data_IF_242358474287
#
_entry.id   IF_242358474287
#
_cell.length_a   1.000
_cell.length_b   1.000
_cell.length_c   1.000
_cell.angle_alpha   90.00
_cell.angle_beta   90.00
_cell.angle_gamma   90.00
#
_symmetry.space_group_name_H-M   'P 1'
#
loop_
_entity.id
_entity.type
_entity.pdbx_description
1 polymer ?
#
# COMPACT_ATOMS: atom_id res chain seq x y z
N UNK A 1 7.85 39.32 14.14
CA UNK A 1 8.19 39.46 13.04
C UNK A 1 9.71 40.09 13.09
N UNK A 2 10.85 39.13 12.61
CA UNK A 2 11.85 39.61 12.37
C UNK A 2 12.31 40.01 11.10
N UNK A 3 12.13 41.55 10.38
CA UNK A 3 11.92 41.97 9.21
C UNK A 3 13.64 41.91 8.43
N UNK A 4 14.29 42.05 9.51
CA UNK A 4 15.40 42.31 9.51
C UNK A 4 16.21 40.93 8.62
N UNK A 5 15.81 39.78 8.92
CA UNK A 5 16.27 38.41 8.84
C UNK A 5 15.42 37.78 7.60
N UNK A 6 14.41 38.36 7.12
CA UNK A 6 13.09 37.81 6.05
C UNK A 6 12.54 36.37 6.71
N UNK A 7 12.44 36.21 7.69
CA UNK A 7 12.17 35.02 8.43
C UNK A 7 10.77 35.30 9.34
N UNK A 8 10.17 34.24 9.44
CA UNK A 8 9.12 34.46 10.47
C UNK A 8 8.62 33.06 11.35
N UNK A 9 8.90 33.04 12.81
CA UNK A 9 8.90 32.28 13.82
C UNK A 9 7.60 32.57 14.50
N UNK A 10 6.92 31.50 15.47
CA UNK A 10 5.96 32.06 16.08
C UNK A 10 5.85 30.32 17.29
N UNK A 11 5.98 30.76 18.48
CA UNK A 11 6.04 29.98 19.12
C UNK A 11 4.96 30.28 20.46
N UNK A 12 4.54 29.01 20.92
CA UNK A 12 3.81 29.56 22.22
C UNK A 12 4.69 28.50 23.42
N UNK A 13 4.21 29.14 24.75
CA UNK A 13 4.93 28.03 25.76
C UNK A 13 4.72 26.74 25.92
N UNK A 14 3.80 25.98 25.63
CA UNK A 14 3.83 24.55 24.91
C UNK A 14 5.05 23.65 23.77
N UNK A 15 5.51 25.37 23.62
CA UNK A 15 6.83 24.60 22.74
C UNK A 15 5.78 24.52 21.25
N UNK A 16 5.02 24.32 20.86
CA UNK A 16 4.53 24.36 19.06
C UNK A 16 5.43 25.57 18.72
N UNK A 17 5.66 25.28 16.93
CA UNK A 17 6.58 25.92 16.36
C UNK A 17 5.52 26.18 15.08
N UNK A 18 5.83 27.72 14.61
CA UNK A 18 5.78 27.33 13.34
C UNK A 18 6.66 28.50 12.40
N UNK A 19 7.56 28.14 11.84
CA UNK A 19 9.03 28.93 11.22
C UNK A 19 9.01 28.61 9.52
N UNK A 20 9.03 29.83 9.17
CA UNK A 20 9.47 30.51 7.28
C UNK A 20 10.49 30.65 7.58
N UNK A 21 11.79 30.08 7.08
CA UNK A 21 13.44 30.80 7.30
C UNK A 21 14.08 31.43 6.36
N UNK A 22 13.37 32.16 5.30
CA UNK A 22 13.31 33.21 4.58
C UNK A 22 14.40 32.45 3.23
N UNK A 23 14.55 30.99 3.60
CA UNK A 23 15.38 30.19 2.44
C UNK A 23 14.67 29.34 1.74
N UNK A 24 13.47 29.59 2.10
CA UNK A 24 11.93 29.01 0.92
C UNK A 24 11.62 27.64 1.94
N UNK A 25 11.92 27.32 3.09
CA UNK A 25 11.87 26.17 3.61
C UNK A 25 10.72 26.70 4.64
N UNK A 26 9.50 25.51 5.45
CA UNK A 26 9.06 25.60 6.62
C UNK A 26 8.67 24.31 7.81
N UNK A 27 9.02 24.94 8.51
CA UNK A 27 9.13 23.88 9.50
C UNK A 27 7.50 24.09 10.55
N UNK A 28 7.07 22.90 10.74
CA UNK A 28 5.70 22.95 11.66
C UNK A 28 6.26 21.72 13.42
N UNK A 29 5.68 22.20 14.30
CA UNK A 29 6.33 21.50 15.23
C UNK A 29 5.22 21.22 16.14
N UNK A 30 5.17 20.22 16.38
CA UNK A 30 3.81 20.38 18.12
C UNK A 30 4.02 19.23 18.86
N UNK A 31 4.53 19.19 19.77
CA UNK A 31 4.76 18.10 21.03
C UNK A 31 3.81 17.16 21.40
N UNK A 32 2.60 17.44 20.71
CA UNK A 32 1.54 16.27 20.80
C UNK A 32 1.06 16.12 20.12
N UNK A 33 0.64 17.01 19.38
CA UNK A 33 -0.62 16.41 18.15
C UNK A 33 -0.47 17.28 17.22
N UNK A 34 -0.31 17.32 15.79
CA UNK A 34 -1.04 18.22 14.59
C UNK A 34 -2.00 17.69 13.96
N UNK A 35 -3.43 18.37 13.75
CA UNK A 35 -4.48 17.95 13.15
C UNK A 35 -4.89 18.74 11.83
N UNK A 36 -4.60 18.37 10.70
CA UNK A 36 -5.14 18.79 9.32
C UNK A 36 -6.75 18.71 9.32
N UNK A 37 -8.02 19.50 9.18
CA UNK A 37 -9.38 19.10 8.61
C UNK A 37 -9.30 20.41 7.42
N UNK A 38 -10.39 19.62 5.92
CA UNK A 38 -10.13 20.78 5.29
C UNK A 38 -12.33 20.26 5.43
N UNK A 39 -13.03 20.98 4.76
CA UNK A 39 -14.51 21.00 4.33
C UNK A 39 -14.85 20.55 2.81
N UNK A 40 -13.07 20.56 1.98
CA UNK A 40 -13.39 19.69 0.66
C UNK A 40 -12.16 18.54 0.34
N UNK A 41 -11.26 19.63 -0.04
CA UNK A 41 -9.44 19.26 -0.35
C UNK A 41 -8.21 19.23 0.72
N UNK A 42 -7.85 18.18 0.75
CA UNK A 42 -6.44 18.39 1.29
C UNK A 42 -5.66 17.54 -0.41
N UNK A 43 -4.62 19.04 -0.84
CA UNK A 43 -3.89 18.44 -1.92
C UNK A 43 -1.90 18.48 -1.45
N UNK A 44 -1.76 17.76 -1.69
CA UNK A 44 0.19 17.75 -1.60
C UNK A 44 0.90 17.07 -2.30
N UNK A 45 1.59 18.06 -2.84
CA UNK A 45 2.46 17.79 -4.15
C UNK A 45 3.76 18.59 -3.46
N UNK A 46 4.84 17.43 -4.25
CA UNK A 46 6.41 17.77 -4.16
C UNK A 46 7.28 17.70 -5.13
N UNK A 47 7.83 18.16 -5.46
CA UNK A 47 8.75 18.45 -7.00
C UNK A 47 9.73 17.25 -6.69
N UNK A 48 10.02 16.67 -5.40
CA UNK A 48 11.19 15.32 -6.11
C UNK A 48 10.51 14.21 -4.90
N UNK A 49 10.18 14.44 -3.43
CA UNK A 49 9.68 13.47 -2.23
C UNK A 49 8.35 13.72 -1.58
N UNK A 50 7.57 13.16 -1.34
CA UNK A 50 6.89 12.95 0.61
C UNK A 50 7.49 11.79 0.91
N UNK A 51 7.87 12.16 2.13
CA UNK A 51 8.04 10.79 3.08
C UNK A 51 7.12 11.06 4.17
N UNK A 52 6.44 10.19 4.87
CA UNK A 52 5.80 9.44 5.61
C UNK A 52 6.24 8.74 6.55
N UNK A 53 6.24 8.57 8.05
CA UNK A 53 6.23 7.65 8.88
C UNK A 53 5.45 7.77 10.30
N UNK A 54 5.40 7.10 10.70
CA UNK A 54 4.79 6.99 12.09
C UNK A 54 4.88 6.03 13.00
N UNK A 55 5.61 6.19 14.09
CA UNK A 55 6.50 5.08 15.25
C UNK A 55 5.32 4.06 15.77
N UNK A 56 3.94 3.87 15.37
CA UNK A 56 3.13 2.81 15.73
C UNK A 56 2.17 2.49 14.68
N UNK A 57 1.16 3.30 14.12
CA UNK A 57 0.07 3.36 13.18
C UNK A 57 0.17 4.19 12.26
N UNK A 58 0.14 3.83 10.56
CA UNK A 58 -0.38 4.73 9.65
C UNK A 58 -2.25 4.27 9.33
N UNK A 59 -2.68 4.96 9.81
CA UNK A 59 -4.69 4.12 9.05
C UNK A 59 -4.68 5.31 8.11
N UNK A 60 -5.31 4.83 7.13
CA UNK A 60 -6.23 5.29 5.95
C UNK A 60 -7.81 4.86 5.82
N UNK A 61 -8.74 5.96 5.79
CA UNK A 61 -10.14 5.15 5.41
C UNK A 61 -10.23 6.38 3.90
N UNK A 62 -11.01 6.03 3.63
CA UNK A 62 -11.31 6.43 1.89
C UNK A 62 -13.17 6.08 1.73
N UNK A 63 -13.94 6.83 1.91
CA UNK A 63 -15.56 6.63 1.42
C UNK A 63 -15.68 5.83 0.21
N UNK A 64 -14.94 6.48 -0.91
CA UNK A 64 -15.64 6.11 -2.18
C UNK A 64 -14.33 4.99 -2.75
N UNK A 65 -13.72 5.75 -3.50
CA UNK A 65 -12.26 5.53 -3.96
C UNK A 65 -10.96 5.55 -3.93
N UNK A 66 -9.92 4.73 -3.73
CA UNK A 66 -8.52 5.38 -3.65
C UNK A 66 -7.70 4.71 -5.15
N UNK A 67 -7.69 5.68 -5.41
CA UNK A 67 -6.60 4.92 -6.62
C UNK A 67 -4.81 5.84 -6.36
N UNK A 68 -3.63 4.71 -6.93
CA UNK A 68 -2.58 5.25 -6.77
C UNK A 68 -2.28 4.66 -8.00
N UNK A 69 -1.02 5.46 -8.74
CA UNK A 69 -0.39 5.24 -9.65
C UNK A 69 1.30 5.53 -9.58
N UNK A 70 1.85 4.27 -9.72
CA UNK A 70 3.07 4.22 -9.46
C UNK A 70 3.98 3.93 -10.77
N UNK A 71 5.01 5.13 -11.27
CA UNK A 71 5.74 4.80 -12.43
C UNK A 71 6.47 4.03 -12.68
N UNK A 72 7.38 3.21 -11.69
CA UNK A 72 8.38 2.72 -11.23
C UNK A 72 8.43 1.33 -10.76
N UNK A 73 8.53 1.66 -9.26
CA UNK A 73 7.90 0.22 -8.30
C UNK A 73 7.67 0.69 -7.36
N UNK A 74 6.53 -0.51 -7.08
CA UNK A 74 5.89 -0.30 -5.65
C UNK A 74 6.20 -1.19 -4.62
N UNK A 75 7.03 -1.14 -4.00
CA UNK A 75 8.20 -1.88 -2.76
C UNK A 75 6.90 -2.23 -1.39
N UNK A 76 6.83 -3.51 -1.16
CA UNK A 76 5.75 -3.39 0.20
C UNK A 76 6.75 -4.80 1.04
N UNK A 77 7.18 -4.21 2.13
CA UNK A 77 7.75 -4.96 2.84
C UNK A 77 6.98 -5.11 4.41
N UNK A 78 6.77 -6.11 4.79
CA UNK A 78 5.60 -6.79 6.24
C UNK A 78 6.40 -7.82 6.40
N UNK A 79 7.35 -7.10 7.72
CA UNK A 79 7.45 -7.86 8.88
C UNK A 79 6.67 -8.70 9.79
N UNK A 80 5.50 -8.52 9.67
CA UNK A 80 4.65 -9.87 10.33
C UNK A 80 3.44 -10.25 9.49
N UNK A 81 2.05 -9.90 9.54
CA UNK A 81 1.52 -10.33 8.21
C UNK A 81 0.65 -9.21 7.55
N UNK A 82 0.05 -9.90 6.15
CA UNK A 82 -0.43 -8.76 5.51
C UNK A 82 -2.20 -9.16 5.34
N UNK A 83 -2.97 -9.01 5.62
CA UNK A 83 -4.30 -9.33 5.04
C UNK A 83 -4.93 -8.24 4.00
N UNK A 84 -5.69 -9.04 2.97
CA UNK A 84 -6.44 -8.22 1.88
C UNK A 84 -7.68 -9.27 2.15
N UNK A 85 -8.96 -7.96 2.50
CA UNK A 85 -9.94 -8.46 2.05
C UNK A 85 -11.07 -7.82 0.72
N UNK A 86 -11.53 -8.52 0.38
CA UNK A 86 -12.03 -7.93 -0.87
C UNK A 86 -13.79 -8.48 -0.88
N UNK A 87 -14.55 -7.55 -0.83
CA UNK A 87 -15.94 -7.78 -1.43
C UNK A 87 -16.06 -8.48 -2.24
N UNK A 88 -16.06 -7.58 -3.22
CA UNK A 88 -16.40 -7.70 -4.77
C UNK A 88 -15.32 -8.27 -5.41
N UNK A 89 -14.89 -7.72 -6.55
CA UNK A 89 -14.06 -8.32 -7.63
C UNK A 89 -13.01 -7.94 -7.45
N UNK A 90 -11.45 -9.14 -7.56
CA UNK A 90 -10.36 -8.93 -7.44
C UNK A 90 -9.56 -9.08 -8.79
N UNK A 91 -9.33 -8.04 -9.40
CA UNK A 91 -8.43 -8.17 -10.76
C UNK A 91 -7.43 -7.95 -10.63
N UNK A 92 -6.18 -8.86 -11.21
CA UNK A 92 -5.12 -8.68 -11.34
C UNK A 92 -4.21 -9.18 -12.94
N UNK A 93 -4.09 -7.79 -13.21
CA UNK A 93 -3.38 -7.86 -14.86
C UNK A 93 -2.15 -7.62 -15.02
N UNK A 94 -1.08 -8.64 -15.06
CA UNK A 94 0.53 -8.64 -14.82
C UNK A 94 0.52 -9.21 -16.49
N UNK A 95 1.25 -8.17 -17.18
CA UNK A 95 2.12 -8.09 -18.78
C UNK A 95 3.61 -9.02 -18.22
N UNK A 96 3.99 -8.96 -16.73
CA UNK A 96 5.32 -9.45 -16.49
C UNK A 96 5.18 -10.91 -15.85
N UNK A 97 6.27 -11.08 -15.02
CA UNK A 97 6.24 -12.26 -14.91
C UNK A 97 5.15 -12.29 -13.02
N UNK A 98 4.29 -13.43 -12.81
CA UNK A 98 3.94 -13.42 -10.98
C UNK A 98 4.74 -14.95 -10.31
N UNK A 99 5.35 -14.10 -9.41
CA UNK A 99 6.32 -15.40 -8.69
C UNK A 99 5.52 -15.27 -7.32
N UNK A 100 5.20 -16.28 -6.79
CA UNK A 100 4.57 -16.70 -5.37
C UNK A 100 5.15 -17.81 -4.89
N UNK A 101 5.79 -17.92 -3.46
CA UNK A 101 6.56 -18.86 -2.80
C UNK A 101 5.94 -18.48 -1.38
N UNK A 102 5.78 -19.80 -0.53
CA UNK A 102 5.57 -19.96 0.74
C UNK A 102 6.08 -21.24 0.89
N UNK A 103 7.08 -21.02 2.20
CA UNK A 103 7.96 -22.08 3.14
C UNK A 103 6.56 -23.22 3.32
N UNK A 104 5.39 -22.43 3.51
CA UNK A 104 4.11 -23.62 4.09
C UNK A 104 3.36 -23.75 3.11
N UNK A 105 2.05 -23.96 3.76
CA UNK A 105 0.54 -24.32 2.73
C UNK A 105 0.68 -22.81 1.50
N UNK A 106 0.14 -23.06 0.43
CA UNK A 106 -0.77 -22.16 -0.12
C UNK A 106 -1.86 -22.83 -0.16
N UNK A 107 -3.13 -22.45 0.10
CA UNK A 107 -4.46 -22.60 -0.27
C UNK A 107 -4.97 -21.51 -0.82
N UNK A 108 -5.55 -22.34 -2.13
CA UNK A 108 -6.35 -21.66 -2.85
C UNK A 108 -8.14 -22.61 -2.57
N UNK A 109 -9.04 -21.27 -2.59
CA UNK A 109 -10.50 -22.46 -2.64
C UNK A 109 -11.52 -21.34 -2.94
N UNK A 110 -12.29 -21.99 -4.18
CA UNK A 110 -13.15 -21.48 -5.09
C UNK A 110 -14.44 -22.10 -4.68
N UNK A 111 -15.60 -21.68 -4.80
CA UNK A 111 -17.39 -22.13 -4.80
C UNK A 111 -17.53 -22.50 -5.81
N UNK A 112 -17.48 -21.88 -6.97
CA UNK A 112 -17.83 -22.44 -8.39
C UNK A 112 -16.83 -22.91 -9.23
N UNK A 113 -15.55 -22.52 -9.21
CA UNK A 113 -14.66 -23.12 -9.74
C UNK A 113 -12.86 -22.22 -9.67
N UNK A 114 -12.40 -22.88 -10.79
CA UNK A 114 -10.73 -22.55 -10.56
C UNK A 114 -10.41 -22.75 -12.08
N UNK A 115 -10.33 -22.05 -13.28
CA UNK A 115 -9.73 -22.05 -14.57
C UNK A 115 -8.54 -21.44 -14.89
N UNK A 116 -7.70 -22.10 -15.17
CA UNK A 116 -6.23 -22.24 -15.65
C UNK A 116 -5.91 -22.31 -16.71
N UNK A 117 -5.64 -21.82 -17.79
CA UNK A 117 -5.17 -21.71 -18.77
C UNK A 117 -3.63 -21.02 -19.43
N UNK A 118 -3.10 -22.02 -20.42
CA UNK A 118 -1.80 -21.43 -20.81
C UNK A 118 -1.96 -21.69 -22.37
N UNK A 119 -0.92 -20.79 -22.79
CA UNK A 119 -0.79 -21.31 -24.47
C UNK A 119 0.73 -22.64 -24.23
N UNK A 120 1.40 -22.42 -23.42
CA UNK A 120 2.74 -23.51 -22.88
C UNK A 120 2.65 -24.27 -21.68
N UNK A 121 3.58 -24.67 -21.28
CA UNK A 121 3.42 -25.57 -20.31
C UNK A 121 2.85 -25.83 -19.00
N UNK A 122 1.83 -26.52 -18.48
CA UNK A 122 1.80 -26.39 -16.77
C UNK A 122 2.64 -27.79 -16.69
N UNK A 123 3.58 -26.80 -15.88
CA UNK A 123 4.53 -28.29 -14.99
C UNK A 123 4.26 -28.14 -13.45
N UNK A 124 3.45 -29.22 -12.71
CA UNK A 124 3.79 -29.48 -11.68
C UNK A 124 4.09 -30.79 -10.81
N UNK A 125 5.11 -30.50 -9.88
CA UNK A 125 5.78 -31.02 -9.36
C UNK A 125 5.77 -31.57 -7.64
N UNK A 126 5.70 -32.36 -7.15
CA UNK A 126 5.63 -33.40 -6.00
C UNK A 126 6.40 -34.25 -5.52
N UNK A 127 7.53 -34.01 -4.59
CA UNK A 127 8.19 -34.88 -3.74
C UNK A 127 7.24 -35.95 -2.79
N UNK A 128 5.97 -36.12 -2.96
CA UNK A 128 5.45 -37.11 -2.08
C UNK A 128 4.05 -37.61 -3.06
N UNK A 129 3.30 -36.85 -2.86
CA UNK A 129 1.81 -37.40 -3.97
C UNK A 129 1.17 -35.85 -4.64
N UNK A 130 0.19 -36.43 -5.71
CA UNK A 130 -0.70 -35.20 -6.27
C UNK A 130 -2.23 -35.73 -6.36
N UNK A 131 -2.92 -35.30 -5.62
CA UNK A 131 -4.50 -35.98 -5.33
C UNK A 131 -5.25 -34.99 -6.36
N UNK A 132 -5.69 -35.50 -7.01
CA UNK A 132 -6.82 -34.74 -7.91
C UNK A 132 -7.83 -35.80 -7.68
N UNK A 133 -9.01 -35.11 -7.19
CA UNK A 133 -10.17 -35.47 -7.00
C UNK A 133 -11.31 -35.03 -7.41
N UNK A 134 -12.54 -36.27 -8.00
CA UNK A 134 -13.87 -35.80 -8.73
C UNK A 134 -14.45 -36.24 -8.55
N UNK A 135 -16.11 -36.29 -7.94
CA UNK A 135 -17.33 -36.94 -7.78
C UNK A 135 -17.51 -37.55 -9.39
N UNK A 136 -17.12 -36.84 -10.33
CA UNK A 136 -17.50 -37.44 -11.52
C UNK A 136 -16.21 -38.23 -12.33
N UNK A 137 -15.89 -39.23 -13.30
CA UNK A 137 -14.76 -39.54 -14.23
C UNK A 137 -14.44 -37.76 -14.82
N UNK A 138 -13.02 -37.45 -14.73
CA UNK A 138 -12.43 -36.54 -15.34
C UNK A 138 -12.32 -36.78 -16.91
N UNK A 139 -12.91 -35.77 -17.50
CA UNK A 139 -12.16 -36.15 -19.00
C UNK A 139 -10.54 -35.18 -19.44
N UNK A 140 -9.80 -36.30 -19.69
CA UNK A 140 -8.06 -35.71 -20.41
C UNK A 140 -8.69 -35.69 -21.80
N UNK A 141 -8.82 -34.53 -22.27
CA UNK A 141 -8.43 -34.60 -23.71
C UNK A 141 -7.39 -34.10 -24.39
#
# INVERSE_FOLDING_TARGET
MNDAEGSVFVEDPSGNTWMMDGKGNISVNAPNEITLNAGTNINMTAGQNIVSSAGVNMIETVGVDKSSTIGMMNNTFVGGSSMLNVVGDLMEFITGNLQSSTEKDRVVSSKQGITQSTEGEVAKHSQKEVKLNSTKKSKLY
#
